data_IF_251559395494
#
_entry.id   IF_251559395494
#
_cell.length_a   1.000
_cell.length_b   1.000
_cell.length_c   1.000
_cell.angle_alpha   90.00
_cell.angle_beta   90.00
_cell.angle_gamma   90.00
#
_symmetry.space_group_name_H-M   'P 1'
#
loop_
_entity.id
_entity.type
_entity.pdbx_description
1 polymer ?
#
# COMPACT_ATOMS: atom_id res chain seq x y z
N UNK A 1 0.48 14.20 -11.38
CA UNK A 1 0.08 13.07 -10.33
C UNK A 1 0.29 12.20 -10.28
N UNK A 2 1.18 11.21 -9.91
CA UNK A 2 0.96 9.80 -9.72
C UNK A 2 -0.10 9.18 -8.90
N UNK A 3 -0.61 8.25 -9.47
CA UNK A 3 -1.31 7.06 -8.58
C UNK A 3 -1.14 5.99 -8.18
N UNK A 4 -0.81 5.69 -7.10
CA UNK A 4 -0.01 4.37 -6.14
C UNK A 4 -1.01 3.54 -5.28
N UNK A 5 -0.98 2.24 -5.42
CA UNK A 5 -1.59 1.23 -4.33
C UNK A 5 0.00 0.82 -3.34
N UNK A 6 -0.01 0.53 -2.72
CA UNK A 6 0.83 0.17 -1.74
C UNK A 6 0.35 -1.09 -1.17
N UNK A 7 1.08 -2.11 -1.44
CA UNK A 7 1.25 -3.27 -0.30
C UNK A 7 0.98 -2.74 1.22
N UNK A 8 0.45 -3.72 2.05
CA UNK A 8 0.17 -3.52 3.41
C UNK A 8 1.93 -3.32 4.22
N UNK A 9 2.93 -4.51 3.27
CA UNK A 9 3.85 -4.08 4.17
C UNK A 9 4.63 -3.04 4.05
N UNK A 10 4.65 -1.74 2.77
CA UNK A 10 5.06 -0.27 2.82
C UNK A 10 4.42 0.18 3.74
N UNK A 11 3.26 0.32 4.03
CA UNK A 11 2.37 1.27 5.40
C UNK A 11 3.28 0.89 6.27
N UNK A 12 3.01 -0.25 7.28
CA UNK A 12 3.81 -0.85 8.09
C UNK A 12 5.06 -0.55 8.29
N UNK A 13 6.02 -0.38 7.14
CA UNK A 13 7.27 0.44 7.48
C UNK A 13 7.39 1.38 7.72
N UNK A 14 6.45 2.47 7.03
CA UNK A 14 6.37 4.00 7.64
C UNK A 14 5.90 3.64 9.09
N UNK A 15 4.72 3.33 9.46
CA UNK A 15 4.29 3.50 10.72
C UNK A 15 4.96 2.92 11.98
N UNK A 16 5.34 1.81 11.97
CA UNK A 16 6.23 1.30 12.74
C UNK A 16 7.72 1.90 12.83
N UNK A 17 8.14 2.30 11.86
CA UNK A 17 9.37 2.96 11.40
C UNK A 17 10.47 1.97 11.29
N UNK A 18 10.14 0.96 10.30
CA UNK A 18 11.00 -0.60 10.67
C UNK A 18 12.13 -0.27 9.37
N UNK A 19 13.40 -0.27 10.51
CA UNK A 19 14.55 -0.20 9.50
C UNK A 19 15.27 -1.70 8.53
N UNK A 20 15.78 -1.59 7.44
CA UNK A 20 15.52 0.13 6.63
C UNK A 20 15.11 0.36 5.57
N UNK A 21 13.84 -0.45 5.84
CA UNK A 21 13.01 0.42 4.94
C UNK A 21 11.42 1.51 5.11
N UNK A 22 12.15 2.09 6.42
CA UNK A 22 10.92 3.11 6.65
C UNK A 22 11.62 4.57 6.01
N UNK A 23 12.60 4.50 5.73
CA UNK A 23 13.07 6.03 4.83
C UNK A 23 12.53 6.15 3.58
N UNK A 24 12.03 4.93 2.63
CA UNK A 24 11.82 5.16 1.28
C UNK A 24 10.24 5.12 1.40
N UNK A 25 9.63 4.37 2.58
CA UNK A 25 8.27 4.44 2.88
C UNK A 25 7.61 5.75 3.18
N UNK A 26 8.61 6.70 4.00
CA UNK A 26 8.39 7.90 4.35
C UNK A 26 8.54 9.25 3.26
N UNK A 27 9.42 9.00 2.38
CA UNK A 27 9.10 9.61 1.37
C UNK A 27 8.30 9.47 0.33
N UNK A 28 7.29 8.09 -0.03
CA UNK A 28 6.46 7.80 -0.41
C UNK A 28 5.38 8.73 -0.04
N UNK A 29 5.31 8.37 1.20
CA UNK A 29 3.71 9.38 2.27
C UNK A 29 4.23 10.75 2.01
N UNK A 30 5.73 11.43 2.08
CA UNK A 30 5.65 13.07 1.83
C UNK A 30 5.56 13.43 0.21
N UNK A 31 5.50 12.44 -1.07
CA UNK A 31 4.69 12.88 -1.73
C UNK A 31 3.12 13.43 -1.77
N UNK A 32 3.06 11.82 -1.56
CA UNK A 32 1.65 12.17 -1.22
C UNK A 32 1.07 13.78 -0.19
N UNK A 33 1.90 14.34 0.96
CA UNK A 33 1.72 15.29 1.24
C UNK A 33 2.42 16.69 0.51
N UNK A 34 3.02 16.43 -0.42
CA UNK A 34 3.10 17.34 -1.25
C UNK A 34 2.16 17.13 -2.59
N UNK A 35 1.27 16.43 -3.08
CA UNK A 35 0.14 16.70 -3.59
C UNK A 35 0.95 15.79 -4.84
N UNK A 36 2.07 14.83 -4.96
CA UNK A 36 2.62 14.68 -6.01
C UNK A 36 2.19 13.51 -6.55
N UNK A 37 2.04 12.51 -5.30
CA UNK A 37 1.25 10.79 -5.32
C UNK A 37 -0.33 11.28 -4.79
N UNK A 38 -0.91 10.36 -5.12
CA UNK A 38 -2.30 9.58 -4.66
C UNK A 38 -2.51 8.59 -3.99
N UNK A 39 -2.87 7.90 -2.56
CA UNK A 39 -1.99 6.82 -2.50
C UNK A 39 -3.43 6.36 -2.19
N UNK A 40 -3.31 4.40 -2.46
CA UNK A 40 -4.29 3.78 -2.18
C UNK A 40 -3.88 3.05 -1.44
N UNK A 41 -4.74 2.29 -0.08
CA UNK A 41 -4.62 0.94 0.60
C UNK A 41 -5.80 0.53 0.70
N UNK A 42 -5.66 -1.32 0.47
CA UNK A 42 -6.72 -1.95 0.85
C UNK A 42 -7.64 -1.79 2.10
N UNK A 43 -8.82 -2.31 2.29
CA UNK A 43 -9.32 -1.94 3.38
C UNK A 43 -9.38 -2.78 4.32
N UNK A 44 -8.59 -4.12 3.31
CA UNK A 44 -7.89 -5.25 4.48
C UNK A 44 -7.13 -5.03 5.41
N UNK A 45 -5.77 -4.19 4.76
CA UNK A 45 -5.06 -3.66 5.46
C UNK A 45 -4.70 -3.20 6.31
N UNK A 46 -5.96 -2.26 6.72
CA UNK A 46 -6.41 -1.81 8.22
C UNK A 46 -6.28 -2.48 9.50
N UNK A 47 -7.14 -3.46 8.95
CA UNK A 47 -7.33 -4.36 10.57
C UNK A 47 -5.98 -5.13 10.64
N UNK A 48 -5.13 -5.63 9.56
CA UNK A 48 -4.27 -6.58 9.33
C UNK A 48 -2.79 -5.44 10.16
N UNK A 49 -2.83 -3.99 9.89
CA UNK A 49 -1.97 -3.09 10.34
C UNK A 49 -1.94 -2.79 12.08
N UNK A 50 -3.69 -2.57 12.10
CA UNK A 50 -3.96 -2.63 13.60
C UNK A 50 -3.10 -3.98 14.60
N UNK A 51 -3.21 -5.01 13.94
CA UNK A 51 -2.86 -6.24 14.84
C UNK A 51 -1.17 -6.18 14.48
N UNK A 52 -0.78 -5.51 13.81
CA UNK A 52 1.32 -5.34 13.89
C UNK A 52 1.82 -4.61 14.72
N UNK A 53 0.53 -3.34 14.77
CA UNK A 53 1.12 -2.47 15.45
C UNK A 53 0.87 -2.54 17.27
N UNK A 54 -0.14 -3.13 17.66
CA UNK A 54 -0.48 -3.51 18.75
C UNK A 54 0.55 -4.53 19.62
N UNK A 55 1.55 -4.66 18.56
CA UNK A 55 2.73 -5.69 18.96
C UNK A 55 3.87 -4.32 19.89
N UNK A 56 3.58 -3.31 19.09
CA UNK A 56 4.53 -1.89 20.25
C UNK A 56 4.03 -1.03 20.09
N UNK A 57 2.34 -0.92 19.99
CA UNK A 57 1.94 0.08 20.61
C UNK A 57 0.67 0.01 21.78
N UNK A 58 0.19 0.68 22.38
CA UNK A 58 -1.41 0.80 22.73
C UNK A 58 -2.21 0.52 21.86
N UNK A 59 -3.76 0.61 22.17
CA UNK A 59 -4.97 0.23 21.23
C UNK A 59 -4.98 1.77 20.99
N UNK A 60 -4.83 2.77 21.89
CA UNK A 60 -5.29 4.25 21.77
C UNK A 60 -3.87 4.69 20.58
N UNK A 61 -2.86 4.43 20.65
CA UNK A 61 -1.91 4.85 19.85
C UNK A 61 -2.21 4.52 18.59
N UNK A 62 -2.25 2.76 17.99
CA UNK A 62 -2.85 1.81 16.91
C UNK A 62 -3.91 2.93 16.29
N UNK A 63 -5.18 3.23 17.05
CA UNK A 63 -6.37 3.51 16.17
C UNK A 63 -5.66 5.42 15.91
N UNK A 64 -5.03 5.98 16.87
CA UNK A 64 -4.68 7.50 16.35
C UNK A 64 -3.77 7.24 14.97
N UNK A 65 -2.60 6.50 15.11
CA UNK A 65 -1.78 6.42 13.42
C UNK A 65 -2.80 6.04 12.50
N UNK A 66 -3.53 4.85 12.45
CA UNK A 66 -4.74 4.27 11.38
C UNK A 66 -5.53 5.66 10.96
N UNK A 67 -5.92 6.49 11.99
CA UNK A 67 -6.94 7.59 11.70
C UNK A 67 -6.36 8.52 11.04
N UNK A 68 -4.87 8.64 11.36
CA UNK A 68 -4.29 9.80 10.86
C UNK A 68 -3.79 9.08 9.04
N UNK A 69 -3.29 7.69 9.44
CA UNK A 69 -3.47 6.92 7.62
C UNK A 69 -4.65 7.44 6.79
N UNK A 70 -5.79 7.52 7.52
CA UNK A 70 -7.13 7.26 6.30
C UNK A 70 -6.74 9.16 5.72
N UNK A 71 -6.48 10.02 6.47
CA UNK A 71 -6.60 11.43 6.47
C UNK A 71 -5.80 11.46 5.22
N UNK A 72 -4.47 10.98 5.21
CA UNK A 72 -3.68 10.84 4.09
C UNK A 72 -3.88 10.14 2.78
N UNK A 73 -4.43 9.11 2.72
CA UNK A 73 -5.01 8.20 1.82
C UNK A 73 -6.13 8.42 1.41
N UNK A 74 -6.42 7.10 0.52
CA UNK A 74 -7.69 6.75 0.12
C UNK A 74 -7.99 5.03 0.54
N UNK A 75 -9.07 4.63 0.92
CA UNK A 75 -9.08 3.33 1.38
C UNK A 75 -10.02 2.85 0.21
N UNK A 76 -9.27 1.61 -0.34
CA UNK A 76 -10.00 0.72 -1.64
C UNK A 76 -10.92 -0.44 -0.86
N UNK A 77 -12.23 -0.29 -1.02
CA UNK A 77 -12.85 -1.30 -0.73
C UNK A 77 -12.73 -2.44 -0.97
N UNK A 78 -13.02 -3.78 -0.04
CA UNK A 78 -13.11 -4.90 -0.24
C UNK A 78 -14.34 -5.64 -0.55
N UNK A 79 -14.96 -5.93 -1.96
CA UNK A 79 -16.29 -6.12 -2.02
C UNK A 79 -16.10 -7.85 -2.03
N UNK A 80 -17.30 -8.52 -2.19
CA UNK A 80 -17.60 -9.69 -2.68
C UNK A 80 -16.89 -10.18 -3.70
N UNK A 81 -17.07 -9.40 -4.77
CA UNK A 81 -16.86 -9.52 -6.26
C UNK A 81 -15.02 -10.18 -6.17
N UNK A 82 -14.30 -8.76 -4.96
CA UNK A 82 -13.03 -9.01 -4.67
C UNK A 82 -12.36 -10.30 -3.97
N UNK A 83 -12.83 -10.79 -3.44
CA UNK A 83 -13.18 -11.83 -2.53
C UNK A 83 -13.27 -13.31 -3.04
N UNK A 84 -14.30 -13.51 -3.96
CA UNK A 84 -13.98 -14.44 -4.57
C UNK A 84 -13.56 -14.80 -6.17
N UNK A 85 -12.88 -13.20 -6.37
CA UNK A 85 -11.67 -13.47 -7.57
C UNK A 85 -10.71 -13.86 -7.04
N UNK A 86 -10.08 -13.54 -5.87
CA UNK A 86 -9.16 -13.70 -5.36
C UNK A 86 -8.92 -15.25 -4.67
N UNK A 87 -10.13 -16.26 -4.20
CA UNK A 87 -9.76 -17.07 -3.73
C UNK A 87 -9.69 -18.29 -4.97
N UNK A 88 -9.56 -17.68 -6.51
CA UNK A 88 -9.28 -18.96 -7.28
C UNK A 88 -8.15 -18.32 -8.26
N UNK A 89 -7.61 -16.88 -7.66
CA UNK A 89 -6.05 -16.41 -8.20
C UNK A 89 -4.99 -17.52 -7.89
N UNK A 90 -4.04 -17.33 -8.95
CA UNK A 90 -2.72 -17.71 -8.79
C UNK A 90 -1.89 -17.48 -8.01
N UNK A 91 -2.11 -16.47 -7.92
CA UNK A 91 -1.09 -15.54 -6.64
C UNK A 91 -1.13 -17.36 -4.62
N UNK A 92 -0.22 -16.78 -4.47
CA UNK A 92 0.56 -17.85 -3.46
C UNK A 92 0.05 -17.30 -1.92
N UNK A 93 -0.12 -16.28 -2.20
CA UNK A 93 -0.66 -15.26 -1.37
C UNK A 93 -1.88 -14.41 -0.96
N UNK A 94 -2.82 -14.63 -0.20
CA UNK A 94 -4.41 -14.63 -0.37
C UNK A 94 -4.49 -13.30 -0.44
N UNK A 95 -3.87 -12.63 0.49
CA UNK A 95 -3.87 -11.10 0.69
C UNK A 95 -3.37 -10.32 -0.20
N UNK A 96 -2.22 -11.08 -0.77
CA UNK A 96 -2.28 -10.27 -2.20
C UNK A 96 -2.52 -9.94 -3.04
N UNK A 97 -3.50 -11.42 -3.09
CA UNK A 97 -4.30 -11.72 -4.30
C UNK A 97 -5.60 -10.48 -4.38
N UNK A 98 -5.57 -10.12 -2.98
CA UNK A 98 -6.88 -9.14 -3.04
C UNK A 98 -6.61 -8.16 -3.01
N UNK A 99 -5.36 -7.57 -2.76
CA UNK A 99 -4.31 -6.20 -2.52
C UNK A 99 -4.19 -5.88 -4.53
N UNK A 100 -4.14 -6.66 -5.18
CA UNK A 100 -3.88 -7.00 -6.90
C UNK A 100 -5.31 -6.58 -7.18
N UNK A 101 -6.43 -7.56 -6.63
CA UNK A 101 -7.59 -6.94 -7.12
C UNK A 101 -8.67 -5.85 -7.03
N UNK A 102 -8.03 -5.35 -5.52
CA UNK A 102 -8.66 -4.10 -5.38
C UNK A 102 -8.17 -3.34 -6.12
N UNK A 103 -6.85 -3.09 -6.33
CA UNK A 103 -6.11 -2.20 -7.59
C UNK A 103 -7.09 -2.49 -9.38
N UNK A 104 -7.03 -3.40 -9.32
CA UNK A 104 -7.83 -3.50 -10.62
C UNK A 104 -9.01 -3.00 -10.89
N UNK A 105 -9.36 -2.41 -9.57
CA UNK A 105 -11.03 -2.25 -9.78
C UNK A 105 -11.01 -0.63 -9.66
N UNK A 106 -9.64 0.24 -9.67
CA UNK A 106 -9.36 1.45 -9.74
C UNK A 106 -9.32 1.89 -11.11
N UNK A 107 -9.90 3.08 -11.49
CA UNK A 107 -9.84 3.53 -12.69
C UNK A 107 -8.25 3.94 -13.29
N UNK A 108 -7.40 4.59 -12.38
CA UNK A 108 -6.26 5.54 -12.94
C UNK A 108 -5.37 4.66 -11.23
N UNK A 109 -4.77 3.94 -11.76
CA UNK A 109 -3.57 3.17 -11.25
C UNK A 109 -2.26 2.93 -12.14
N UNK A 110 -1.18 3.95 -11.55
CA UNK A 110 0.15 3.81 -12.14
C UNK A 110 0.87 2.56 -12.29
N UNK A 111 1.21 2.38 -10.54
CA UNK A 111 2.09 1.27 -10.21
C UNK A 111 0.98 0.88 -8.93
N UNK A 112 1.67 -0.58 -8.52
CA UNK A 112 1.62 -0.99 -6.89
C UNK A 112 3.02 -0.89 -6.58
N UNK A 113 3.05 -0.78 -5.66
CA UNK A 113 4.39 -0.40 -5.11
C UNK A 113 4.40 -1.78 -4.03
N UNK A 114 5.86 -2.25 -3.85
CA UNK A 114 5.98 -3.60 -2.87
C UNK A 114 7.06 -3.96 -2.31
N UNK A 115 7.71 -4.17 -1.64
CA UNK A 115 9.06 -4.66 -1.10
C UNK A 115 9.32 -6.51 -1.94
N UNK A 116 8.03 -6.85 -2.04
CA UNK A 116 8.37 -8.44 -2.72
C UNK A 116 7.55 -8.81 -3.88
N UNK A 117 8.22 -8.64 -5.10
CA UNK A 117 7.61 -7.90 -6.75
C UNK A 117 7.65 -9.40 -7.06
N UNK A 118 8.32 -10.53 -6.80
CA UNK A 118 7.65 -12.14 -7.14
C UNK A 118 6.22 -12.10 -6.86
N UNK A 119 5.92 -11.84 -5.78
CA UNK A 119 4.89 -11.87 -5.46
C UNK A 119 3.52 -11.56 -6.20
N UNK A 120 3.85 -10.25 -7.09
CA UNK A 120 3.16 -9.36 -8.05
C UNK A 120 3.09 -9.95 -9.72
N UNK A 121 4.42 -11.06 -9.94
CA UNK A 121 4.97 -11.09 -10.99
C UNK A 121 3.71 -11.86 -12.15
N UNK A 122 2.51 -11.93 -11.81
CA UNK A 122 1.35 -12.58 -12.63
C UNK A 122 0.80 -11.09 -12.97
N UNK A 123 0.96 -9.65 -12.45
CA UNK A 123 0.18 -8.47 -12.37
C UNK A 123 0.47 -7.96 -13.93
N UNK A 124 -1.00 -7.76 -14.48
CA UNK A 124 -1.03 -7.19 -15.59
C UNK A 124 -0.89 -5.00 -15.28
N UNK A 125 -0.58 -4.56 -13.66
CA UNK A 125 -0.26 -3.64 -13.39
C UNK A 125 1.21 -3.68 -13.60
N UNK A 126 1.67 -2.12 -13.19
CA UNK A 126 3.25 -2.29 -13.08
C UNK A 126 3.72 -2.47 -11.95
N UNK A 127 4.86 -3.12 -11.04
CA UNK A 127 5.21 -3.54 -10.27
C UNK A 127 6.85 -2.45 -9.83
N UNK A 128 6.35 -2.05 -8.55
CA UNK A 128 7.36 -1.06 -8.13
C UNK A 128 8.20 -1.57 -6.72
N UNK A 129 8.88 -1.38 -6.77
CA UNK A 129 9.99 -1.57 -5.36
C UNK A 129 9.99 -0.01 -4.78
N UNK A 130 9.70 0.28 -3.42
CA UNK A 130 9.29 1.83 -2.68
C UNK A 130 10.95 2.75 -2.88
N UNK A 131 12.18 2.11 -3.49
CA UNK A 131 13.48 2.95 -3.90
C UNK A 131 12.75 3.54 -5.76
N UNK A 132 12.36 2.26 -6.46
CA UNK A 132 12.13 2.59 -8.15
C UNK A 132 11.16 3.82 -7.78
N UNK A 133 9.78 3.71 -7.02
CA UNK A 133 9.12 4.60 -6.78
C UNK A 133 9.38 5.97 -6.68
N UNK A 134 10.30 5.86 -5.69
CA UNK A 134 10.83 7.19 -5.28
C UNK A 134 11.20 7.94 -6.09
N UNK A 135 12.30 7.12 -7.06
CA UNK A 135 13.31 7.65 -7.59
C UNK A 135 12.20 8.04 -9.27
N UNK A 136 11.12 7.68 -9.33
CA UNK A 136 10.20 8.09 -10.16
C UNK A 136 10.06 8.99 -10.06
N UNK A 137 9.20 9.20 -9.08
CA UNK A 137 8.01 10.49 -8.59
C UNK A 137 9.24 11.59 -8.41
N UNK A 138 10.81 11.55 -7.86
CA UNK A 138 11.75 12.37 -7.99
C UNK A 138 12.02 12.89 -9.00
N UNK A 139 12.11 12.16 -10.40
CA UNK A 139 12.13 12.30 -11.53
C UNK A 139 11.12 13.22 -12.47
N UNK A 140 9.89 12.95 -11.63
CA UNK A 140 8.84 13.44 -12.61
C UNK A 140 8.23 14.74 -11.79
N UNK A 141 8.95 15.15 -10.82
CA UNK A 141 8.43 16.65 -10.40
C UNK A 141 9.13 17.72 -10.96
N UNK A 142 9.98 17.51 -11.44
CA UNK A 142 11.00 18.50 -12.37
C UNK A 142 10.15 19.40 -13.55
#
# INVERSE_FOLDING_TARGET
>A
MKYIFLDTNIVIDFLADRKPFSLAAAKLFNFSILGKAKIYISAVSYNNIYYILKQSHSSVEAIKLLDELSEMTEITDVTKSIIKKSLKSDFKDFEDAIQYNCALTLTKIDFIVTRDTKDFKKSTLSIMTPEEAVSLLENSSR
#
